data_IF_231090964084
#
_entry.id   IF_231090964084
#
_cell.length_a   1.000
_cell.length_b   1.000
_cell.length_c   1.000
_cell.angle_alpha   90.00
_cell.angle_beta   90.00
_cell.angle_gamma   90.00
#
_symmetry.space_group_name_H-M   'P 1'
#
loop_
_entity.id
_entity.type
_entity.pdbx_description
1 polymer ?
#
# COMPACT_ATOMS: atom_id res chain seq x y z
N UNK A 1 -12.09 -42.96 -52.31
CA UNK A 1 -12.03 -42.53 -50.62
C UNK A 1 -13.47 -42.54 -49.94
N UNK A 2 -14.71 -41.84 -50.69
CA UNK A 2 -16.04 -41.38 -50.36
C UNK A 2 -17.33 -42.39 -50.35
N UNK A 3 -17.09 -43.98 -51.56
CA UNK A 3 -17.81 -44.65 -51.18
C UNK A 3 -17.79 -45.81 -49.98
N UNK A 4 -16.74 -45.70 -49.38
CA UNK A 4 -16.67 -46.89 -48.51
C UNK A 4 -17.21 -46.62 -47.07
N UNK A 5 -17.04 -45.03 -47.23
CA UNK A 5 -17.39 -44.44 -46.08
C UNK A 5 -19.14 -44.41 -45.82
N UNK A 6 -19.59 -44.12 -47.20
CA UNK A 6 -21.02 -44.39 -47.52
C UNK A 6 -21.89 -45.57 -46.83
N UNK A 7 -21.30 -46.40 -47.29
CA UNK A 7 -21.56 -47.53 -47.27
C UNK A 7 -21.61 -48.51 -45.88
N UNK A 8 -20.55 -47.60 -45.20
CA UNK A 8 -20.42 -48.02 -43.77
C UNK A 8 -21.48 -46.95 -42.67
N UNK A 9 -21.70 -45.98 -43.49
CA UNK A 9 -22.84 -44.90 -42.44
C UNK A 9 -24.84 -45.77 -43.27
N UNK A 10 -24.57 -46.49 -44.48
CA UNK A 10 -25.63 -47.14 -44.85
C UNK A 10 -25.97 -48.38 -43.76
N UNK A 11 -25.11 -48.93 -42.63
CA UNK A 11 -25.22 -50.05 -41.83
C UNK A 11 -25.60 -49.84 -40.81
N UNK A 12 -25.38 -48.35 -40.48
CA UNK A 12 -26.10 -47.41 -39.02
C UNK A 12 -27.34 -47.63 -39.08
N UNK A 13 -28.02 -47.76 -40.60
CA UNK A 13 -29.49 -47.79 -40.49
C UNK A 13 -30.15 -48.58 -39.84
N UNK A 14 -30.51 -48.36 -38.43
CA UNK A 14 -31.74 -48.99 -37.80
C UNK A 14 -32.62 -49.75 -38.06
N UNK A 15 -33.10 -48.94 -39.69
CA UNK A 15 -34.78 -49.16 -39.99
C UNK A 15 -34.58 -50.07 -41.28
N UNK A 16 -35.33 -51.01 -41.64
CA UNK A 16 -35.84 -51.44 -42.90
C UNK A 16 -36.05 -50.37 -43.94
N UNK A 17 -35.55 -50.52 -44.97
CA UNK A 17 -36.26 -49.51 -46.17
C UNK A 17 -37.29 -50.25 -47.01
N UNK A 18 -38.06 -49.65 -47.42
CA UNK A 18 -39.22 -49.83 -48.24
C UNK A 18 -38.47 -49.75 -49.70
N UNK A 19 -39.12 -50.47 -51.03
CA UNK A 19 -39.11 -51.35 -51.97
C UNK A 19 -39.04 -49.46 -52.56
N UNK A 20 -37.92 -49.24 -53.71
CA UNK A 20 -37.68 -48.28 -54.57
C UNK A 20 -39.02 -47.93 -55.35
N UNK A 21 -39.91 -48.94 -55.77
CA UNK A 21 -41.05 -48.77 -56.34
C UNK A 21 -42.18 -47.87 -55.83
N UNK A 22 -42.39 -47.98 -54.38
CA UNK A 22 -43.32 -47.40 -53.76
C UNK A 22 -42.55 -45.96 -52.68
N UNK A 23 -41.88 -45.34 -53.67
CA UNK A 23 -41.03 -44.48 -52.84
C UNK A 23 -40.92 -43.31 -53.87
N UNK A 24 -42.30 -42.23 -53.49
CA UNK A 24 -41.97 -40.91 -54.09
C UNK A 24 -41.19 -39.77 -53.61
N UNK A 25 -39.40 -39.82 -54.57
CA UNK A 25 -39.06 -38.65 -54.27
C UNK A 25 -39.22 -37.22 -54.56
N UNK A 26 -39.43 -36.45 -53.60
CA UNK A 26 -39.81 -35.13 -53.73
C UNK A 26 -38.76 -34.14 -53.51
N UNK A 27 -38.26 -33.26 -53.92
CA UNK A 27 -37.03 -32.37 -54.21
C UNK A 27 -37.40 -31.14 -53.11
N UNK A 28 -38.56 -30.66 -52.70
CA UNK A 28 -39.26 -29.86 -51.82
C UNK A 28 -39.33 -30.44 -50.20
N UNK A 29 -39.32 -31.97 -50.49
CA UNK A 29 -39.01 -32.82 -48.95
C UNK A 29 -37.67 -32.98 -48.94
N UNK A 30 -36.66 -32.97 -49.74
CA UNK A 30 -34.91 -32.96 -49.98
C UNK A 30 -34.59 -31.72 -49.06
N UNK A 31 -35.40 -30.85 -49.68
CA UNK A 31 -34.85 -29.24 -49.52
C UNK A 31 -35.28 -28.71 -47.68
N UNK A 32 -36.62 -29.26 -47.22
CA UNK A 32 -37.02 -28.92 -46.04
C UNK A 32 -36.16 -29.77 -45.15
N UNK A 33 -35.83 -31.08 -45.84
CA UNK A 33 -35.14 -32.08 -44.22
C UNK A 33 -33.57 -31.55 -44.64
N UNK A 34 -32.82 -30.88 -45.34
CA UNK A 34 -31.41 -30.07 -45.22
C UNK A 34 -31.76 -29.19 -44.47
N UNK A 35 -32.27 -28.02 -45.22
CA UNK A 35 -32.74 -26.78 -44.05
C UNK A 35 -32.50 -27.32 -42.29
N UNK A 36 -33.76 -28.26 -42.36
CA UNK A 36 -34.31 -28.71 -40.84
C UNK A 36 -33.17 -29.31 -40.38
N UNK A 37 -31.74 -29.90 -40.81
CA UNK A 37 -30.84 -30.58 -40.12
C UNK A 37 -29.65 -29.69 -39.80
N UNK A 38 -29.39 -28.65 -40.67
CA UNK A 38 -28.89 -27.27 -40.56
C UNK A 38 -29.06 -26.58 -39.17
N UNK A 39 -30.41 -26.16 -39.47
CA UNK A 39 -30.78 -25.44 -38.20
C UNK A 39 -30.58 -26.19 -36.49
N UNK A 40 -30.70 -27.86 -36.61
CA UNK A 40 -30.78 -28.64 -35.36
C UNK A 40 -29.31 -28.35 -35.73
N UNK A 41 -28.18 -28.52 -36.17
CA UNK A 41 -26.76 -28.67 -36.02
C UNK A 41 -26.76 -27.20 -35.65
N UNK A 42 -26.87 -26.28 -36.22
CA UNK A 42 -26.04 -24.95 -35.26
C UNK A 42 -26.85 -24.56 -34.19
N UNK A 43 -28.30 -25.01 -33.85
CA UNK A 43 -28.83 -24.65 -32.01
C UNK A 43 -27.97 -26.14 -31.50
N UNK A 44 -27.49 -27.05 -31.97
CA UNK A 44 -26.66 -28.18 -30.98
C UNK A 44 -25.59 -27.31 -30.39
N UNK A 45 -24.30 -26.74 -31.54
CA UNK A 45 -23.42 -25.70 -31.61
C UNK A 45 -23.83 -25.06 -30.49
N UNK A 46 -24.65 -23.96 -30.30
CA UNK A 46 -24.73 -23.14 -29.70
C UNK A 46 -24.97 -23.36 -28.13
N UNK A 47 -26.04 -24.16 -28.04
CA UNK A 47 -26.03 -25.32 -27.05
C UNK A 47 -25.03 -25.59 -26.14
N UNK A 48 -23.76 -25.85 -26.68
CA UNK A 48 -22.86 -27.16 -26.65
C UNK A 48 -21.84 -26.02 -26.21
N UNK A 49 -22.08 -24.36 -26.56
CA UNK A 49 -21.09 -23.23 -26.64
C UNK A 49 -21.86 -22.81 -25.40
N UNK A 50 -22.70 -22.55 -24.95
CA UNK A 50 -23.72 -21.97 -24.11
C UNK A 50 -22.96 -22.98 -22.52
N UNK A 51 -23.12 -24.10 -22.87
CA UNK A 51 -23.16 -25.35 -21.77
C UNK A 51 -21.67 -25.56 -21.42
N UNK A 52 -20.26 -24.80 -22.29
CA UNK A 52 -18.98 -25.26 -22.02
C UNK A 52 -18.68 -23.77 -21.14
N UNK A 53 -19.27 -22.88 -21.42
CA UNK A 53 -18.92 -21.63 -21.05
C UNK A 53 -19.47 -21.46 -19.79
N UNK A 54 -18.54 -21.21 -18.56
CA UNK A 54 -18.72 -21.42 -17.27
C UNK A 54 -19.58 -20.20 -16.66
N UNK A 55 -20.43 -20.20 -15.82
CA UNK A 55 -21.60 -19.77 -15.02
C UNK A 55 -20.53 -18.43 -13.85
N UNK A 56 -20.64 -17.50 -13.42
CA UNK A 56 -19.75 -17.08 -12.65
C UNK A 56 -20.75 -16.68 -11.16
N UNK A 57 -21.18 -17.41 -10.43
CA UNK A 57 -21.84 -16.82 -9.33
C UNK A 57 -21.04 -16.70 -7.94
N UNK A 58 -21.23 -15.41 -7.15
CA UNK A 58 -21.14 -14.76 -6.17
C UNK A 58 -21.80 -15.11 -5.25
N UNK A 59 -21.49 -16.04 -4.15
CA UNK A 59 -21.76 -16.63 -3.06
C UNK A 59 -20.78 -15.55 -1.62
N UNK A 60 -21.65 -15.25 -0.91
CA UNK A 60 -21.51 -14.61 0.42
C UNK A 60 -21.05 -15.97 1.54
N UNK A 61 -19.68 -16.20 1.87
CA UNK A 61 -20.06 -16.68 2.74
C UNK A 61 -18.83 -16.40 4.17
N UNK A 62 -19.16 -16.91 5.29
CA UNK A 62 -18.48 -17.04 6.13
C UNK A 62 -16.81 -17.30 6.48
N UNK A 63 -16.33 -16.20 6.61
CA UNK A 63 -14.87 -16.66 6.47
C UNK A 63 -14.23 -16.76 8.25
N UNK A 64 -13.99 -18.34 7.98
CA UNK A 64 -13.17 -18.77 9.26
C UNK A 64 -12.24 -18.93 9.44
N UNK A 65 -11.30 -18.68 8.50
CA UNK A 65 -9.85 -18.37 8.57
C UNK A 65 -9.35 -17.04 9.53
N UNK A 66 -9.53 -17.66 10.80
CA UNK A 66 -8.61 -16.92 11.94
C UNK A 66 -7.37 -17.13 11.69
N UNK A 67 -6.80 -15.47 12.01
CA UNK A 67 -5.12 -15.54 12.52
C UNK A 67 -4.30 -15.04 10.73
N UNK A 68 -4.98 -14.82 9.78
CA UNK A 68 -4.07 -14.52 8.63
C UNK A 68 -3.61 -13.06 8.84
N UNK A 69 -2.59 -12.85 8.36
CA UNK A 69 -2.49 -11.50 7.88
C UNK A 69 -3.03 -10.94 6.47
N UNK A 70 -3.47 -9.78 6.17
CA UNK A 70 -3.28 -9.07 4.82
C UNK A 70 -2.35 -8.41 4.81
N UNK A 71 -1.94 -8.73 3.49
CA UNK A 71 -1.02 -7.59 3.00
C UNK A 71 -1.72 -6.50 1.69
N UNK A 72 -1.48 -5.35 2.36
CA UNK A 72 -2.01 -4.34 1.97
C UNK A 72 -0.23 -3.80 1.19
N UNK A 73 -0.64 -3.64 -0.02
CA UNK A 73 0.40 -2.90 -1.08
C UNK A 73 -0.37 -1.31 -1.28
N UNK A 74 1.30 -0.34 -1.25
CA UNK A 74 0.97 0.85 -1.43
C UNK A 74 2.11 1.19 -2.47
N UNK A 75 1.47 2.76 -3.41
CA UNK A 75 2.60 3.46 -3.85
C UNK A 75 1.91 4.58 -3.76
N UNK A 76 2.09 5.59 -3.06
CA UNK A 76 1.30 6.80 -2.57
C UNK A 76 2.55 7.82 -2.67
N UNK A 77 2.47 9.07 -3.40
CA UNK A 77 3.72 10.21 -3.69
C UNK A 77 2.58 11.58 -2.94
N UNK A 78 3.33 12.07 -2.08
CA UNK A 78 3.16 13.13 -1.47
C UNK A 78 4.38 14.19 -1.96
N UNK A 79 4.41 15.37 -2.77
CA UNK A 79 4.85 16.57 -3.51
C UNK A 79 5.44 17.36 -2.99
N UNK A 80 5.11 17.64 -1.66
CA UNK A 80 5.44 18.98 -1.08
C UNK A 80 6.01 18.60 0.26
N UNK A 81 6.45 17.59 0.78
CA UNK A 81 6.77 16.52 1.99
C UNK A 81 7.67 15.70 2.08
N UNK A 82 8.93 16.17 2.34
CA UNK A 82 10.22 15.42 2.64
C UNK A 82 9.81 13.99 3.16
N UNK A 83 10.54 12.92 3.08
CA UNK A 83 10.16 11.21 3.25
C UNK A 83 10.82 10.92 4.81
N UNK A 84 11.94 12.20 5.40
CA UNK A 84 12.55 11.98 6.37
C UNK A 84 11.18 12.69 7.45
N UNK A 85 10.48 13.52 7.28
CA UNK A 85 9.47 14.22 7.89
C UNK A 85 8.02 13.18 7.96
N UNK A 86 7.93 12.56 6.79
CA UNK A 86 6.58 11.52 7.16
C UNK A 86 6.66 10.17 7.74
N UNK A 87 5.69 10.16 8.27
CA UNK A 87 5.33 8.63 9.00
C UNK A 87 4.40 7.69 8.50
N UNK A 88 4.46 6.52 8.38
CA UNK A 88 3.23 5.49 8.26
C UNK A 88 3.22 4.40 9.43
N UNK A 89 1.79 5.04 9.91
CA UNK A 89 1.71 4.04 11.00
C UNK A 89 0.26 3.31 10.35
N UNK A 90 0.13 1.87 11.42
CA UNK A 90 -0.78 1.32 11.56
C UNK A 90 -1.85 0.78 12.52
N UNK A 91 -2.89 1.07 12.74
CA UNK A 91 -3.59 0.80 14.05
C UNK A 91 -4.82 -0.71 13.64
N UNK A 92 -5.09 -1.06 14.64
CA UNK A 92 -6.15 -1.99 14.53
C UNK A 92 -6.90 -1.71 15.69
N UNK A 93 -8.01 -2.53 15.62
CA UNK A 93 -9.42 -2.24 16.34
C UNK A 93 -8.90 -2.40 17.75
N UNK A 94 -8.09 -3.62 17.79
CA UNK A 94 -7.15 -4.14 19.05
C UNK A 94 -6.61 -3.32 19.64
N UNK A 95 -6.38 -2.04 19.38
CA UNK A 95 -5.08 -1.29 19.53
C UNK A 95 -3.33 -1.85 19.30
N UNK A 96 -3.26 -2.86 18.70
CA UNK A 96 -1.95 -3.04 18.15
C UNK A 96 -1.46 -1.89 17.11
N UNK A 97 -0.72 -1.52 17.37
CA UNK A 97 0.41 -0.67 16.84
C UNK A 97 1.61 -1.33 15.80
N UNK A 98 1.45 -1.25 14.81
CA UNK A 98 2.83 -1.39 13.88
C UNK A 98 3.57 -0.05 13.97
N UNK A 99 3.96 0.76 14.92
CA UNK A 99 4.95 1.20 14.63
C UNK A 99 6.40 1.24 13.99
N UNK A 100 6.87 1.55 12.89
CA UNK A 100 7.73 0.92 12.36
C UNK A 100 7.78 0.04 11.40
N UNK A 101 7.13 -0.25 10.20
CA UNK A 101 6.65 -0.96 9.28
C UNK A 101 7.99 -0.98 7.93
N UNK A 102 9.51 -1.32 8.96
CA UNK A 102 9.98 -0.83 7.98
C UNK A 102 11.04 -1.70 6.96
N UNK A 103 10.48 -3.16 7.03
CA UNK A 103 10.95 -3.94 6.78
C UNK A 103 10.75 -4.07 5.07
N UNK A 104 9.88 -3.91 4.67
CA UNK A 104 9.02 -3.84 3.26
C UNK A 104 8.47 -2.43 2.33
N UNK A 105 8.70 -1.28 3.21
CA UNK A 105 7.94 -0.43 2.85
C UNK A 105 9.77 0.52 2.49
N UNK A 106 9.44 1.32 1.21
CA UNK A 106 10.58 2.05 0.99
C UNK A 106 9.87 3.74 0.94
N UNK A 107 10.76 4.69 0.82
CA UNK A 107 10.43 5.74 0.70
C UNK A 107 11.87 6.86 -0.22
N UNK A 108 11.54 7.53 -1.36
CA UNK A 108 12.32 7.32 -2.26
C UNK A 108 11.56 9.01 -2.57
N UNK A 109 12.89 10.11 -2.22
CA UNK A 109 12.91 11.44 -2.23
C UNK A 109 12.82 11.92 -3.89
N UNK A 110 11.75 12.97 -3.71
CA UNK A 110 11.52 13.42 -4.72
C UNK A 110 11.65 15.22 -4.95
N UNK A 111 12.03 15.68 -6.06
CA UNK A 111 11.91 16.85 -5.93
C UNK A 111 10.29 17.38 -6.27
N UNK A 112 10.43 19.04 -6.00
CA UNK A 112 9.00 19.08 -6.35
C UNK A 112 8.18 19.38 -7.67
N UNK A 113 8.89 18.84 -8.70
CA UNK A 113 8.58 18.46 -10.02
C UNK A 113 8.33 17.09 -10.35
N UNK A 114 8.12 15.97 -8.82
CA UNK A 114 7.78 14.42 -9.10
C UNK A 114 9.20 13.69 -9.62
N UNK A 115 9.99 14.50 -10.13
CA UNK A 115 11.40 13.36 -10.30
C UNK A 115 12.33 12.75 -8.64
N UNK A 116 12.79 12.02 -8.92
CA UNK A 116 13.72 11.02 -8.14
C UNK A 116 15.04 11.87 -7.63
N UNK A 117 15.15 12.37 -6.74
CA UNK A 117 16.61 13.16 -6.45
C UNK A 117 17.83 12.07 -5.70
N UNK A 118 17.61 11.03 -5.30
CA UNK A 118 18.59 9.48 -4.64
C UNK A 118 18.07 8.82 -4.84
N UNK A 119 18.43 7.26 -5.38
CA UNK A 119 17.97 5.71 -5.08
C UNK A 119 17.23 5.76 -3.87
N UNK A 120 16.47 4.49 -3.67
CA UNK A 120 15.93 4.49 -2.66
C UNK A 120 16.32 3.76 -1.49
N UNK A 121 16.73 4.74 -0.25
CA UNK A 121 17.05 3.87 0.84
C UNK A 121 16.09 3.45 1.70
N UNK A 122 16.33 2.10 2.31
CA UNK A 122 15.51 1.68 3.11
C UNK A 122 15.67 2.20 4.65
N UNK A 123 14.62 2.60 5.13
CA UNK A 123 15.04 2.78 6.64
C UNK A 123 15.70 1.85 7.22
N UNK A 124 16.63 2.30 7.29
CA UNK A 124 17.57 1.38 8.41
C UNK A 124 17.23 1.82 10.06
N UNK A 125 15.89 1.64 10.90
CA UNK A 125 16.42 1.99 12.02
C UNK A 125 17.77 2.30 12.62
N UNK A 126 17.74 2.79 13.35
CA UNK A 126 18.85 3.25 13.83
C UNK A 126 18.60 2.27 15.42
N UNK A 127 19.06 0.94 14.81
CA UNK A 127 19.72 0.19 15.87
C UNK A 127 20.19 0.40 16.80
N UNK A 128 19.44 1.25 18.16
CA UNK A 128 20.38 1.45 19.09
C UNK A 128 21.59 1.33 19.45
N UNK A 129 22.43 2.19 18.85
CA UNK A 129 24.23 2.19 18.51
C UNK A 129 24.56 1.59 19.91
N UNK A 130 24.60 0.20 19.98
CA UNK A 130 25.24 -0.70 20.88
C UNK A 130 26.53 -0.50 21.42
N UNK A 131 26.29 1.07 22.65
CA UNK A 131 27.43 1.72 22.83
C UNK A 131 28.57 0.67 23.22
N UNK A 132 29.48 0.24 22.17
CA UNK A 132 30.79 -0.70 22.54
C UNK A 132 31.71 0.27 23.31
N UNK A 133 31.16 -0.40 24.74
CA UNK A 133 31.99 0.35 26.26
C UNK A 133 33.70 0.17 25.60
N UNK A 134 34.15 0.45 24.99
CA UNK A 134 35.28 0.57 25.02
C UNK A 134 36.09 1.69 26.92
N UNK A 135 35.92 0.78 26.91
CA UNK A 135 37.38 0.51 28.24
C UNK A 135 38.58 1.17 28.20
N UNK A 136 38.41 2.24 28.12
CA UNK A 136 39.38 2.60 28.95
C UNK A 136 40.28 4.61 29.08
N UNK A 137 39.93 4.92 29.86
CA UNK A 137 40.69 6.43 29.78
C UNK A 137 39.98 6.72 31.57
N UNK A 138 40.68 6.38 32.23
CA UNK A 138 40.24 6.85 33.79
C UNK A 138 41.17 8.13 33.73
N UNK A 139 40.23 9.76 33.51
CA UNK A 139 41.07 10.59 33.91
C UNK A 139 39.53 11.65 33.77
N UNK A 140 39.56 12.63 35.10
CA UNK A 140 38.54 13.32 35.67
C UNK A 140 38.31 14.12 34.33
N UNK A 141 37.04 13.52 33.67
CA UNK A 141 36.69 14.68 32.97
C UNK A 141 35.82 15.57 33.24
N UNK A 142 36.28 16.87 33.41
CA UNK A 142 35.18 18.06 33.93
C UNK A 142 34.20 17.85 33.18
N UNK A 143 32.79 17.24 33.79
CA UNK A 143 31.41 17.06 33.16
C UNK A 143 31.39 18.75 32.60
N UNK A 144 31.19 19.41 31.72
CA UNK A 144 30.74 20.47 31.18
C UNK A 144 29.33 20.06 31.21
N UNK A 145 28.14 20.50 32.00
CA UNK A 145 26.74 19.95 31.94
C UNK A 145 26.26 21.20 31.30
N UNK A 146 25.97 20.54 30.40
CA UNK A 146 25.12 21.81 28.93
C UNK A 146 23.33 22.19 29.23
N UNK A 147 23.70 23.88 29.50
CA UNK A 147 22.03 24.21 29.50
C UNK A 147 20.93 23.48 28.56
N UNK A 148 19.68 23.12 29.34
CA UNK A 148 18.73 23.25 28.70
C UNK A 148 17.40 24.57 28.65
N UNK A 149 18.48 25.42 28.41
CA UNK A 149 18.01 27.02 28.06
C UNK A 149 16.74 27.18 28.63
N UNK A 150 16.67 26.64 30.28
CA UNK A 150 15.49 27.01 31.03
C UNK A 150 14.50 25.71 30.91
N UNK A 151 14.88 25.07 30.18
CA UNK A 151 13.46 23.90 29.81
C UNK A 151 13.81 22.45 30.71
N UNK A 152 15.23 23.04 32.18
CA UNK A 152 15.72 21.50 33.07
C UNK A 152 14.45 21.20 34.24
N UNK A 153 14.05 20.07 34.39
CA UNK A 153 12.76 19.71 35.33
C UNK A 153 13.44 19.75 36.35
N UNK A 154 14.75 19.71 37.13
CA UNK A 154 15.58 19.50 38.06
C UNK A 154 16.88 20.62 37.55
N UNK A 155 17.30 21.26 39.34
CA UNK A 155 18.83 22.36 38.50
C UNK A 155 20.04 21.12 38.42
N UNK A 156 19.58 19.69 38.82
CA UNK A 156 20.73 18.87 38.28
C UNK A 156 20.59 18.79 37.05
N UNK A 157 19.22 18.90 35.78
CA UNK A 157 19.46 17.99 34.34
C UNK A 157 20.40 18.68 33.54
N UNK A 158 21.57 18.30 33.27
CA UNK A 158 21.64 18.79 31.87
C UNK A 158 21.53 18.47 30.94
N UNK A 159 21.50 18.61 29.67
CA UNK A 159 21.31 18.80 28.51
C UNK A 159 22.35 19.26 27.72
N UNK A 160 23.08 17.59 26.95
CA UNK A 160 24.56 17.82 26.63
C UNK A 160 24.10 17.67 24.96
N UNK A 161 22.76 16.69 24.47
CA UNK A 161 22.74 16.68 23.06
C UNK A 161 21.62 17.36 22.82
N UNK A 162 21.23 17.84 21.67
CA UNK A 162 20.19 17.75 21.10
C UNK A 162 19.06 17.69 21.51
N UNK A 163 18.97 16.06 21.23
CA UNK A 163 17.91 15.67 21.56
C UNK A 163 17.77 16.03 23.21
N UNK A 164 18.39 15.89 24.32
CA UNK A 164 18.24 16.01 25.52
C UNK A 164 17.52 17.23 26.16
N UNK A 165 17.69 18.40 24.72
CA UNK A 165 17.21 19.72 25.09
C UNK A 165 15.92 19.87 24.27
N UNK A 166 15.60 18.94 23.64
CA UNK A 166 14.47 18.61 22.73
C UNK A 166 13.41 17.77 23.59
N UNK A 167 14.04 16.96 24.24
CA UNK A 167 12.96 16.27 25.39
C UNK A 167 13.08 17.19 26.46
N UNK A 168 14.02 17.86 26.92
CA UNK A 168 13.48 18.88 28.09
C UNK A 168 11.91 19.47 27.87
N UNK A 169 12.50 20.59 26.26
CA UNK A 169 10.95 21.27 26.19
C UNK A 169 9.66 20.40 25.67
N UNK A 170 10.03 19.45 25.37
CA UNK A 170 8.94 18.53 25.04
C UNK A 170 7.59 18.13 26.24
N UNK A 171 8.85 17.51 27.32
CA UNK A 171 7.90 17.61 28.84
C UNK A 171 7.77 18.61 29.60
N UNK A 172 8.24 19.87 29.23
CA UNK A 172 7.37 21.01 29.71
C UNK A 172 6.30 21.30 28.88
N UNK A 173 5.80 21.24 27.97
CA UNK A 173 5.02 21.17 26.56
C UNK A 173 5.34 22.83 25.78
N UNK A 174 6.82 22.85 25.81
CA UNK A 174 6.57 24.45 25.46
C UNK A 174 7.45 24.39 24.07
N UNK A 175 7.68 25.22 22.96
CA UNK A 175 7.77 25.18 22.10
C UNK A 175 9.20 25.55 21.45
N UNK A 176 9.77 24.89 21.09
CA UNK A 176 11.50 24.75 20.49
C UNK A 176 11.69 26.04 20.23
N UNK A 177 12.79 26.83 20.60
CA UNK A 177 12.98 28.04 19.51
C UNK A 177 13.83 27.66 18.47
N UNK A 178 14.16 28.57 17.48
CA UNK A 178 14.89 27.85 16.95
C UNK A 178 16.03 27.10 16.70
N UNK A 179 16.23 26.14 16.50
CA UNK A 179 17.09 25.21 16.27
C UNK A 179 18.38 26.05 16.59
N UNK A 180 18.63 27.01 15.65
CA UNK A 180 20.09 27.62 15.23
C UNK A 180 20.83 28.44 16.49
N UNK A 181 19.47 28.90 17.26
CA UNK A 181 20.19 29.49 18.48
C UNK A 181 20.76 28.40 19.65
N UNK A 182 20.36 26.85 19.79
CA UNK A 182 20.41 25.98 20.41
C UNK A 182 22.34 25.50 20.33
N UNK A 183 22.90 25.64 20.76
CA UNK A 183 24.42 25.11 20.30
C UNK A 183 24.48 23.73 20.49
N UNK A 184 24.10 22.88 21.13
CA UNK A 184 23.82 21.42 21.04
C UNK A 184 23.16 20.89 19.84
N UNK A 185 22.48 21.81 19.21
CA UNK A 185 21.63 21.49 17.89
C UNK A 185 22.35 21.74 16.39
N UNK A 186 23.45 23.08 16.70
CA UNK A 186 24.04 23.07 15.25
C UNK A 186 24.46 22.62 14.33
N UNK A 187 25.20 21.29 15.02
CA UNK A 187 25.97 20.46 14.23
C UNK A 187 24.45 18.91 14.08
N UNK A 188 23.67 19.17 14.22
CA UNK A 188 22.66 17.77 14.12
C UNK A 188 21.76 18.35 12.43
N UNK A 189 22.13 16.69 11.89
CA UNK A 189 21.35 16.60 10.66
C UNK A 189 20.07 16.67 10.89
N UNK A 190 19.65 16.50 12.09
CA UNK A 190 17.62 17.08 12.00
C UNK A 190 17.30 18.79 11.37
N UNK A 191 18.66 19.59 11.82
CA UNK A 191 18.28 20.76 10.49
C UNK A 191 18.00 20.81 9.66
N UNK A 192 19.06 19.82 8.97
CA UNK A 192 19.27 20.19 7.31
C UNK A 192 17.90 18.92 7.13
N UNK A 193 17.03 17.91 7.68
CA UNK A 193 16.29 17.45 7.91
C UNK A 193 14.84 18.35 8.15
N UNK A 194 15.14 19.27 8.90
CA UNK A 194 13.97 20.29 8.97
C UNK A 194 13.53 21.12 7.67
N UNK A 195 14.75 22.26 7.22
CA UNK A 195 14.93 22.90 6.17
C UNK A 195 14.52 22.01 4.65
N UNK A 196 14.50 20.66 4.76
CA UNK A 196 13.98 20.07 3.28
C UNK A 196 12.98 19.64 3.39
N UNK A 197 12.16 19.79 4.84
CA UNK A 197 10.99 19.28 5.22
C UNK A 197 9.87 19.71 4.19
N UNK A 198 9.43 20.71 3.72
CA UNK A 198 8.54 21.10 2.77
C UNK A 198 9.58 21.43 1.54
N UNK A 199 11.09 21.38 1.00
CA UNK A 199 11.19 21.76 -0.04
C UNK A 199 11.51 20.75 -1.05
N UNK A 200 10.51 19.42 -1.12
CA UNK A 200 10.62 17.50 -1.41
C UNK A 200 9.58 17.14 -1.44
N UNK A 201 9.60 16.09 -2.56
CA UNK A 201 8.36 15.67 -2.16
C UNK A 201 8.98 14.34 -1.92
N UNK A 202 8.16 13.04 -1.74
CA UNK A 202 8.24 11.58 -1.09
C UNK A 202 7.67 11.07 -1.67
N UNK A 203 8.18 9.71 -2.50
CA UNK A 203 7.61 8.57 -2.61
C UNK A 203 7.37 7.46 -1.90
N UNK A 204 6.14 6.63 -1.22
CA UNK A 204 6.23 5.74 0.07
C UNK A 204 5.40 4.49 -1.11
N UNK A 205 6.22 3.72 -0.77
CA UNK A 205 6.18 2.11 -1.95
C UNK A 205 6.17 1.03 -1.32
N UNK A 206 5.51 -0.22 -1.29
CA UNK A 206 5.97 -1.37 -0.72
C UNK A 206 4.99 -2.28 -0.83
N UNK A 207 5.30 -2.91 0.86
CA UNK A 207 3.78 -3.59 1.14
C UNK A 207 3.91 -3.69 2.87
N UNK A 208 2.76 -3.65 3.61
CA UNK A 208 2.87 -3.98 4.44
C UNK A 208 1.95 -5.52 4.78
N UNK A 209 2.09 -6.27 6.10
CA UNK A 209 1.61 -7.42 6.79
C UNK A 209 0.65 -6.62 7.90
N UNK A 210 -0.55 -6.21 8.06
CA UNK A 210 -1.30 -6.68 9.08
C UNK A 210 -2.49 -7.58 9.68
N UNK A 211 -2.94 -7.60 10.84
CA UNK A 211 -3.77 -8.33 10.76
C UNK A 211 -5.39 -7.84 9.98
N UNK A 212 -5.71 -9.14 9.62
CA UNK A 212 -7.16 -8.92 9.18
C UNK A 212 -8.31 -8.64 9.69
N UNK A 213 -8.63 -7.41 10.29
CA UNK A 213 -8.99 -7.15 11.53
C UNK A 213 -9.40 -5.26 10.84
N UNK A 214 -10.63 -5.12 11.06
CA UNK A 214 -11.10 -3.49 11.41
C UNK A 214 -9.69 -2.61 11.71
N UNK A 215 -9.51 -1.63 10.72
CA UNK A 215 -7.93 -0.37 11.11
C UNK A 215 -7.80 0.56 10.35
N UNK A 216 -6.81 1.20 10.76
CA UNK A 216 -6.47 2.54 9.90
C UNK A 216 -5.12 2.60 9.75
N UNK A 217 -4.94 2.69 8.54
CA UNK A 217 -3.01 3.39 8.79
C UNK A 217 -2.99 5.22 8.05
N UNK A 218 -2.29 5.42 8.64
CA UNK A 218 -2.01 6.91 8.65
C UNK A 218 -0.64 7.17 7.92
N UNK A 219 -0.34 8.20 6.62
CA UNK A 219 0.04 8.83 6.65
C UNK A 219 0.33 10.11 7.13
N UNK A 220 1.24 11.00 7.89
CA UNK A 220 1.29 12.03 8.50
C UNK A 220 2.61 12.82 8.80
N UNK A 221 2.51 13.95 9.07
CA UNK A 221 3.76 14.27 8.79
C UNK A 221 4.46 14.66 10.49
N UNK A 222 5.56 14.60 10.72
CA UNK A 222 6.06 14.56 12.22
C UNK A 222 6.28 13.35 12.66
N UNK A 223 7.04 12.96 13.96
CA UNK A 223 7.10 11.83 14.60
C UNK A 223 6.00 11.40 15.23
N UNK A 224 5.83 10.25 15.04
CA UNK A 224 4.42 9.42 15.71
C UNK A 224 5.12 9.25 16.98
N UNK A 225 3.97 9.25 18.38
CA UNK A 225 4.13 8.64 19.64
C UNK A 225 2.48 8.55 19.78
N UNK A 226 2.90 7.61 20.88
CA UNK A 226 2.21 7.47 21.99
C UNK A 226 1.48 7.97 22.94
N UNK A 227 0.61 9.29 23.53
CA UNK A 227 0.80 8.91 25.42
C UNK A 227 -0.95 8.70 25.60
N UNK A 228 -0.83 8.32 26.94
CA UNK A 228 -1.81 7.73 27.27
C UNK A 228 -3.59 7.21 26.15
N UNK A 229 -2.78 5.90 25.42
CA UNK A 229 -3.54 5.33 24.40
C UNK A 229 -3.97 6.25 23.32
N UNK A 230 -3.59 7.84 23.01
CA UNK A 230 -3.96 8.31 22.50
C UNK A 230 -2.48 8.98 21.40
N UNK A 231 -3.21 8.52 20.19
CA UNK A 231 -1.49 8.71 18.93
C UNK A 231 -1.63 9.93 18.56
N UNK A 232 -0.21 10.69 18.77
CA UNK A 232 -0.31 12.36 18.01
C UNK A 232 1.32 12.13 17.83
N UNK A 233 1.03 12.84 16.49
CA UNK A 233 1.97 13.49 15.61
C UNK A 233 2.98 14.99 16.24
N UNK A 234 4.36 14.58 16.67
CA UNK A 234 4.94 16.20 16.63
C UNK A 234 5.11 16.85 15.20
N UNK A 235 3.86 17.57 15.41
CA UNK A 235 4.53 18.50 14.08
C UNK A 235 5.50 19.61 14.66
N UNK A 236 6.09 19.57 15.66
CA UNK A 236 7.06 20.73 15.66
C UNK A 236 8.27 20.36 15.22
N UNK A 237 9.07 21.37 14.10
CA UNK A 237 8.93 22.68 14.70
C UNK A 237 7.70 23.73 13.26
N UNK A 238 7.12 23.12 12.59
CA UNK A 238 6.05 23.74 11.81
C UNK A 238 4.96 23.70 12.27
N UNK A 239 3.84 25.11 12.01
CA UNK A 239 2.69 24.60 12.39
C UNK A 239 2.04 23.66 11.52
N UNK A 240 0.89 22.71 11.70
CA UNK A 240 0.66 21.95 11.10
C UNK A 240 -0.29 22.33 10.03
N UNK A 241 -0.68 24.07 10.23
CA UNK A 241 -1.31 24.66 8.79
C UNK A 241 -0.92 24.63 7.88
N UNK A 242 0.67 24.51 7.90
CA UNK A 242 1.57 24.97 6.44
C UNK A 242 1.89 23.90 5.70
N UNK A 243 1.56 22.55 6.79
CA UNK A 243 1.91 21.29 5.58
C UNK A 243 0.70 21.02 4.23
N UNK A 244 0.77 21.32 3.21
CA UNK A 244 0.28 20.53 1.62
C UNK A 244 0.32 19.11 1.85
N UNK A 245 -0.78 18.23 2.54
CA UNK A 245 -1.03 16.97 1.99
C UNK A 245 -1.16 15.97 1.49
N UNK A 246 -1.49 17.17 -0.24
CA UNK A 246 -2.04 16.70 -1.09
C UNK A 246 -1.20 15.67 -1.73
N UNK A 247 -1.83 14.91 -2.46
CA UNK A 247 -1.45 13.51 -2.43
C UNK A 247 -2.09 12.79 -3.40
N UNK A 248 -0.74 11.75 -4.13
CA UNK A 248 -1.35 10.73 -5.06
C UNK A 248 -1.37 9.66 -4.65
N UNK A 249 -2.22 8.57 -5.24
CA UNK A 249 -2.42 6.85 -5.15
C UNK A 249 -2.27 6.68 -6.33
N UNK A 250 -1.24 6.22 -6.26
CA UNK A 250 -0.33 5.37 -8.00
C UNK A 250 -1.30 4.18 -7.87
N UNK A 251 -1.16 3.41 -6.38
CA UNK A 251 -1.15 2.13 -6.03
C UNK A 251 -1.97 1.93 -4.96
N UNK A 252 -2.75 1.02 -4.57
CA UNK A 252 -3.56 0.65 -3.54
C UNK A 252 -4.68 -0.14 -3.83
N UNK A 253 -4.06 -1.51 -2.91
CA UNK A 253 -4.87 -2.70 -3.24
C UNK A 253 -4.19 -3.42 -1.48
N UNK A 254 -5.30 -4.38 -1.73
CA UNK A 254 -5.67 -5.70 -0.82
C UNK A 254 -5.43 -6.58 -0.89
N UNK A 255 -4.51 -7.66 -0.15
CA UNK A 255 -3.88 -9.10 -0.40
C UNK A 255 -3.70 -9.04 -1.71
N UNK A 256 -3.69 -10.50 -2.30
CA UNK A 256 -3.11 -10.54 -4.08
C UNK A 256 -3.99 -10.07 -4.67
N UNK A 257 -3.09 -9.59 -6.57
CA UNK A 257 -4.34 -9.05 -7.20
C UNK A 257 -4.85 -10.41 -8.03
N UNK A 258 -6.51 -9.90 -8.15
CA UNK A 258 -7.43 -10.98 -9.20
C UNK A 258 -7.52 -9.95 -10.63
N UNK A 259 -7.26 -10.99 -11.65
CA UNK A 259 -7.46 -10.37 -12.76
C UNK A 259 -8.49 -10.42 -13.17
N UNK A 260 -9.59 -10.76 -12.76
CA UNK A 260 -11.18 -11.04 -13.23
C UNK A 260 -11.77 -9.81 -12.70
N UNK A 261 -11.01 -8.90 -11.65
CA UNK A 261 -12.00 -7.53 -11.09
C UNK A 261 -11.00 -6.83 -10.80
N UNK A 262 -11.64 -5.07 -10.82
CA UNK A 262 -10.87 -4.18 -10.66
C UNK A 262 -10.79 -4.25 -8.89
N UNK A 263 -9.75 -4.98 -8.44
CA UNK A 263 -9.37 -5.09 -6.57
C UNK A 263 -9.49 -3.35 -6.30
N UNK A 264 -8.59 -2.47 -6.88
CA UNK A 264 -7.96 -1.28 -6.64
C UNK A 264 -8.77 0.31 -6.97
N UNK A 265 -9.91 0.42 -6.74
CA UNK A 265 -10.55 1.66 -7.36
C UNK A 265 -9.69 3.05 -7.02
N UNK A 266 -9.04 3.44 -6.08
CA UNK A 266 -7.80 3.85 -5.39
C UNK A 266 -6.88 4.64 -6.63
N UNK A 267 -6.79 3.52 -7.40
CA UNK A 267 -5.61 3.99 -8.30
C UNK A 267 -5.52 5.31 -8.92
N UNK A 268 -4.66 6.07 -9.30
CA UNK A 268 -4.56 7.05 -10.01
C UNK A 268 -5.91 8.56 -9.31
N UNK A 269 -6.40 7.97 -8.14
CA UNK A 269 -6.91 9.20 -6.93
C UNK A 269 -5.68 10.25 -6.55
N UNK A 270 -5.97 11.63 -6.82
CA UNK A 270 -5.18 12.95 -6.35
C UNK A 270 -6.57 13.13 -5.38
N UNK A 271 -5.51 13.14 -3.92
CA UNK A 271 -6.81 13.88 -2.99
C UNK A 271 -5.67 15.10 -2.15
N UNK A 272 -6.58 16.14 -2.71
CA UNK A 272 -6.09 17.43 -2.46
C UNK A 272 -6.62 17.87 -1.27
N UNK A 273 -5.23 18.86 -0.50
CA UNK A 273 -5.34 19.06 1.10
C UNK A 273 -5.92 20.87 0.69
N UNK A 274 -6.82 21.48 1.10
CA UNK A 274 -7.50 22.37 1.35
C UNK A 274 -6.95 23.66 2.29
N UNK A 275 -6.15 22.83 3.20
CA UNK A 275 -5.47 23.85 4.20
C UNK A 275 -3.48 23.39 3.55
N UNK A 276 -2.87 24.22 4.46
CA UNK A 276 -1.17 23.55 3.69
C UNK A 276 -0.64 24.58 2.63
N UNK A 277 -2.01 24.74 1.96
CA UNK A 277 -1.68 25.24 0.48
C UNK A 277 -1.03 26.50 0.06
N UNK A 278 -0.51 27.32 1.44
CA UNK A 278 0.22 28.75 1.03
C UNK A 278 1.63 28.51 0.72
#
# INVERSE_FOLDING_TARGET
MGSDLIDKFKQLDAYAKTLDDFRVKTATGAAITITSVVVMILLFLSELYVYMSPNISEELFVDTSRGHKLRINLDITVPTISCSYLVLDAMDSSGEQHLQMDQNIHKRRLDLNGNPIEEPKKEEISTASTAKANQNSSEVAIITCGSCYGAAFNESQCCNTCEDVKEAYRLRKWALPNLTTIEQCKNDESLEKTNLALKEGCQIYGHMEVNRVGGSFHIAPGKSFTINHVHVHDVQPFSSSVFNTTHIIRHLSFGTNIESANTSPLDGVKGLATEGKK
#
